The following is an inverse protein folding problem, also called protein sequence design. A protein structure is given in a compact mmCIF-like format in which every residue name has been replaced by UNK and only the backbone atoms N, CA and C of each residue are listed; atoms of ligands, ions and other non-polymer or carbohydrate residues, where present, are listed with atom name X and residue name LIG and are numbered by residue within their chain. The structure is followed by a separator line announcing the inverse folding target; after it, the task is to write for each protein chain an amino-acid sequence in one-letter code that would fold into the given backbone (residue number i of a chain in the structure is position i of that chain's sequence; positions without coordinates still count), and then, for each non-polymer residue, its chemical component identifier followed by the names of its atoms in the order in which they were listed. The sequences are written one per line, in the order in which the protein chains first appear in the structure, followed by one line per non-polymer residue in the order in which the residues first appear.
data_IF_255016810624
#
_entry.id   IF_255016810624
#
_cell.length_a   1.000
_cell.length_b   1.000
_cell.length_c   1.000
_cell.angle_alpha   90.00
_cell.angle_beta   90.00
_cell.angle_gamma   90.00
#
_symmetry.space_group_name_H-M   'P 1'
#
loop_
_entity.id
_entity.type
_entity.pdbx_description
1 polymer ?
#
# COMPACT_ATOMS: atom_id res chain seq x y z
N UNK A 1 70.57 -14.06 -60.73
CA UNK A 1 70.05 -13.06 -60.98
C UNK A 1 69.25 -12.80 -59.52
N UNK A 2 69.13 -12.41 -58.47
CA UNK A 2 69.03 -12.05 -57.58
C UNK A 2 67.82 -10.57 -57.28
N UNK A 3 66.46 -11.53 -57.16
CA UNK A 3 64.84 -10.61 -57.69
C UNK A 3 64.81 -9.76 -55.80
N UNK A 4 65.21 -8.63 -55.50
CA UNK A 4 64.73 -8.02 -54.41
C UNK A 4 63.57 -7.58 -54.30
N UNK A 5 62.56 -7.76 -53.23
CA UNK A 5 61.42 -7.80 -53.18
C UNK A 5 61.34 -6.36 -52.22
N UNK A 6 61.05 -5.15 -52.50
CA UNK A 6 61.11 -3.89 -51.70
C UNK A 6 59.63 -4.37 -50.78
N UNK A 7 59.53 -4.41 -49.50
CA UNK A 7 58.24 -4.04 -48.58
C UNK A 7 57.59 -2.71 -48.12
N UNK A 8 56.79 -1.98 -48.83
CA UNK A 8 56.42 -0.88 -48.18
C UNK A 8 55.29 -1.23 -47.11
N UNK A 9 55.68 -0.58 -46.01
CA UNK A 9 55.36 -0.79 -45.36
C UNK A 9 53.91 0.55 -45.02
N UNK A 10 52.48 -0.27 -44.56
CA UNK A 10 51.55 0.35 -44.87
C UNK A 10 50.92 1.12 -43.55
N UNK A 11 51.11 2.10 -43.25
CA UNK A 11 51.11 3.12 -42.10
C UNK A 11 49.31 3.16 -42.13
N UNK A 12 49.25 2.54 -40.95
CA UNK A 12 47.59 2.72 -40.79
C UNK A 12 46.89 3.96 -39.91
N UNK A 13 47.06 5.01 -40.50
CA UNK A 13 46.28 6.19 -39.96
C UNK A 13 45.25 6.03 -39.10
N UNK A 14 45.31 5.61 -37.96
CA UNK A 14 44.20 5.91 -36.81
C UNK A 14 43.31 7.14 -36.78
N UNK A 15 42.52 7.31 -36.88
CA UNK A 15 41.76 8.08 -36.84
C UNK A 15 41.02 8.23 -35.77
N UNK A 16 41.21 8.78 -34.56
CA UNK A 16 41.04 9.21 -32.81
C UNK A 16 39.48 9.78 -33.28
N UNK A 17 37.69 9.64 -33.55
CA UNK A 17 37.09 10.12 -33.39
C UNK A 17 37.19 10.64 -31.80
N UNK A 18 37.25 11.83 -31.99
CA UNK A 18 37.04 12.83 -30.78
C UNK A 18 35.64 13.06 -30.48
N UNK A 19 34.88 12.87 -29.93
CA UNK A 19 33.76 12.58 -29.03
C UNK A 19 33.52 14.00 -28.80
N UNK A 20 32.83 14.77 -29.63
CA UNK A 20 32.55 16.44 -29.27
C UNK A 20 32.56 16.36 -27.65
N UNK A 21 33.06 17.22 -26.73
CA UNK A 21 32.70 17.21 -26.00
C UNK A 21 31.57 18.53 -26.22
N UNK A 22 30.24 18.10 -26.69
CA UNK A 22 29.02 18.99 -26.66
C UNK A 22 29.04 19.55 -25.55
N UNK A 23 28.71 20.58 -24.99
CA UNK A 23 28.97 21.18 -23.78
C UNK A 23 27.01 20.98 -23.30
N UNK A 24 27.58 20.15 -22.54
CA UNK A 24 25.69 19.57 -21.80
C UNK A 24 25.87 20.75 -21.27
N UNK A 25 25.15 22.37 -21.37
CA UNK A 25 24.09 22.97 -20.72
C UNK A 25 23.23 22.41 -20.30
N UNK A 26 23.34 22.09 -19.02
CA UNK A 26 22.75 21.60 -17.93
C UNK A 26 21.05 22.55 -18.37
N UNK A 27 19.81 21.83 -18.72
CA UNK A 27 18.43 22.81 -19.01
C UNK A 27 18.79 23.45 -17.70
N UNK A 28 19.22 25.25 -17.07
CA UNK A 28 18.71 25.23 -15.94
C UNK A 28 17.17 25.20 -15.91
N UNK A 29 16.85 24.26 -15.20
CA UNK A 29 14.76 23.97 -14.97
C UNK A 29 15.32 24.70 -13.36
N UNK A 30 14.78 25.93 -14.21
CA UNK A 30 13.79 26.85 -13.00
C UNK A 30 12.86 26.33 -12.71
N UNK A 31 12.65 25.56 -11.84
CA UNK A 31 11.91 24.60 -10.94
C UNK A 31 11.41 25.23 -9.95
N UNK A 32 10.31 25.94 -10.71
CA UNK A 32 9.10 26.91 -10.68
C UNK A 32 7.59 26.23 -10.71
N UNK A 33 8.43 24.56 -10.83
CA UNK A 33 7.14 23.81 -10.14
C UNK A 33 6.33 23.54 -9.04
N UNK A 34 5.33 24.72 -9.04
CA UNK A 34 4.46 24.77 -8.05
C UNK A 34 3.72 23.19 -7.28
N UNK A 35 4.38 22.50 -6.16
CA UNK A 35 3.99 21.84 -5.24
C UNK A 35 3.59 21.99 -4.08
N UNK A 36 2.44 20.80 -3.76
CA UNK A 36 2.35 21.42 -2.69
C UNK A 36 2.70 20.57 -1.29
N UNK A 37 2.26 20.97 0.00
CA UNK A 37 2.98 19.98 1.79
C UNK A 37 1.72 19.54 1.72
N UNK A 38 1.97 18.98 2.34
CA UNK A 38 0.74 17.98 3.55
C UNK A 38 1.76 17.71 4.69
N UNK A 39 0.67 17.71 6.02
CA UNK A 39 0.96 18.08 7.60
C UNK A 39 -0.07 16.11 8.12
N UNK A 40 1.05 15.18 8.47
CA UNK A 40 0.34 14.52 9.17
C UNK A 40 0.77 14.97 10.38
N UNK A 41 -0.67 14.52 11.31
CA UNK A 41 -0.42 14.64 12.89
C UNK A 41 -1.33 13.12 13.31
N UNK A 42 -0.62 12.44 13.86
CA UNK A 42 -1.30 11.08 14.41
C UNK A 42 -0.39 10.24 15.37
N UNK A 43 -1.13 9.73 16.16
CA UNK A 43 -0.20 8.43 16.92
C UNK A 43 -0.55 7.41 16.30
N UNK A 44 0.63 6.61 15.38
CA UNK A 44 0.65 5.17 14.69
C UNK A 44 0.88 4.10 15.50
N UNK A 45 0.36 3.18 15.32
CA UNK A 45 0.27 2.29 16.53
C UNK A 45 0.27 1.02 15.26
N UNK A 46 1.66 0.02 15.30
CA UNK A 46 1.83 -1.03 14.58
C UNK A 46 2.61 -1.33 13.39
N UNK A 47 3.41 0.24 13.04
CA UNK A 47 4.37 0.31 11.73
C UNK A 47 5.49 -1.00 11.81
N UNK A 48 5.97 -1.17 13.19
CA UNK A 48 6.83 -2.26 13.04
C UNK A 48 6.62 -3.73 12.79
N UNK A 49 4.83 -3.94 12.60
CA UNK A 49 4.47 -5.38 12.18
C UNK A 49 4.33 -5.23 10.99
N UNK A 50 4.39 -5.31 9.87
CA UNK A 50 4.78 -4.92 8.26
C UNK A 50 6.12 -5.95 8.35
N UNK A 51 5.96 -6.84 6.96
CA UNK A 51 6.93 -7.39 6.28
C UNK A 51 7.52 -6.10 5.30
N UNK A 52 8.43 -6.97 4.66
CA UNK A 52 9.28 -6.22 3.62
C UNK A 52 8.43 -5.93 2.35
N UNK A 53 7.38 -6.80 2.02
CA UNK A 53 6.36 -6.72 0.77
C UNK A 53 5.49 -5.12 1.15
N UNK A 54 5.30 -4.75 2.28
CA UNK A 54 4.75 -3.32 2.33
C UNK A 54 5.14 -2.38 3.38
N UNK A 55 4.71 -1.09 2.94
CA UNK A 55 4.66 -0.26 3.85
C UNK A 55 3.83 0.72 4.50
N UNK A 56 3.93 1.31 5.23
CA UNK A 56 2.45 2.37 5.41
C UNK A 56 3.72 3.76 4.73
N UNK A 57 2.58 4.50 4.23
CA UNK A 57 3.02 5.86 3.87
C UNK A 57 2.39 7.19 3.72
N UNK A 58 2.65 7.94 4.06
CA UNK A 58 2.12 9.69 3.75
C UNK A 58 2.54 9.50 2.25
N UNK A 59 1.17 9.81 1.33
CA UNK A 59 1.09 9.93 0.04
C UNK A 59 0.57 10.69 -0.76
N UNK A 60 0.65 11.44 -2.24
CA UNK A 60 0.17 11.88 -3.14
C UNK A 60 -0.07 10.68 -4.15
N UNK A 61 -1.68 10.96 -4.32
CA UNK A 61 -1.78 10.28 -5.57
C UNK A 61 -2.56 10.73 -6.64
N UNK A 62 -3.23 10.98 -7.57
CA UNK A 62 -3.98 10.80 -8.26
C UNK A 62 -4.96 10.08 -8.86
N UNK A 63 -6.24 10.50 -9.50
CA UNK A 63 -6.97 9.29 -9.34
C UNK A 63 -7.34 8.31 -10.80
N UNK A 64 -6.63 8.60 -11.44
CA UNK A 64 -6.36 7.70 -12.88
C UNK A 64 -5.19 6.72 -12.24
N UNK A 65 -4.71 6.82 -11.09
CA UNK A 65 -3.36 6.00 -10.77
C UNK A 65 -3.74 5.41 -9.05
N UNK A 66 -3.31 4.11 -9.37
CA UNK A 66 -2.91 3.31 -8.18
C UNK A 66 -1.50 3.46 -7.07
N UNK A 67 -0.89 4.24 -8.45
CA UNK A 67 1.13 4.49 -7.72
C UNK A 67 0.87 5.90 -7.62
N UNK A 68 1.76 5.81 -6.46
CA UNK A 68 1.79 7.03 -5.85
C UNK A 68 2.61 7.51 -6.17
N UNK A 69 2.56 9.17 -6.66
CA UNK A 69 3.23 10.59 -7.55
C UNK A 69 4.60 10.76 -6.43
N UNK A 70 4.03 10.63 -4.83
CA UNK A 70 5.15 11.05 -3.73
C UNK A 70 4.51 10.32 -2.72
N UNK A 71 5.51 9.83 -2.06
CA UNK A 71 5.95 9.19 -0.59
C UNK A 71 6.88 9.35 0.33
N UNK A 72 6.24 8.89 1.53
CA UNK A 72 7.20 9.00 2.83
C UNK A 72 6.85 7.71 3.48
N UNK A 73 7.74 6.89 3.17
CA UNK A 73 7.57 5.91 4.49
C UNK A 73 7.67 6.26 5.65
N UNK A 74 6.67 5.61 6.41
CA UNK A 74 6.69 5.78 7.90
C UNK A 74 7.45 4.56 8.49
N UNK A 75 7.85 5.24 10.08
CA UNK A 75 9.13 4.18 10.53
C UNK A 75 8.53 4.28 12.04
N UNK A 76 8.20 3.44 13.09
CA UNK A 76 7.98 3.63 14.22
C UNK A 76 9.25 4.69 14.81
N UNK A 77 8.66 5.41 15.71
CA UNK A 77 9.89 6.03 16.25
C UNK A 77 9.86 5.20 17.96
N UNK A 78 9.12 4.20 18.17
CA UNK A 78 9.64 3.74 19.58
C UNK A 78 8.85 4.68 20.76
N UNK A 79 7.98 5.44 20.69
CA UNK A 79 7.71 5.85 21.64
C UNK A 79 5.80 5.84 21.69
N UNK A 80 5.48 5.18 22.82
CA UNK A 80 4.12 5.03 23.13
C UNK A 80 3.39 6.60 23.46
N UNK A 81 2.26 6.97 22.72
CA UNK A 81 1.23 7.68 23.08
C UNK A 81 1.91 9.29 22.67
N UNK A 82 2.71 9.44 21.82
CA UNK A 82 3.29 10.59 21.06
C UNK A 82 2.40 10.64 19.88
N UNK A 83 2.04 12.14 19.22
CA UNK A 83 1.34 12.39 18.04
C UNK A 83 3.13 12.87 17.26
N UNK A 84 3.35 11.97 16.37
CA UNK A 84 4.33 12.22 15.00
C UNK A 84 3.51 13.48 14.31
N UNK A 85 4.25 14.27 13.95
CA UNK A 85 4.47 15.47 13.24
C UNK A 85 4.82 15.45 11.73
N UNK A 86 3.96 14.85 10.83
CA UNK A 86 5.52 14.37 9.68
C UNK A 86 5.03 15.28 8.47
N UNK A 87 6.21 15.56 7.70
CA UNK A 87 5.66 16.38 6.49
C UNK A 87 6.07 15.54 5.51
N UNK A 88 5.38 15.74 4.18
CA UNK A 88 5.36 15.57 3.09
C UNK A 88 5.28 16.94 2.36
N UNK A 89 6.47 17.31 1.54
CA UNK A 89 6.81 18.08 0.50
C UNK A 89 7.12 17.86 -0.62
N UNK A 90 6.60 18.64 -1.94
CA UNK A 90 7.26 18.70 -2.78
C UNK A 90 6.05 17.55 -4.11
N UNK A 91 4.66 17.49 -3.11
CA UNK A 91 3.68 16.93 -3.67
C UNK A 91 3.43 17.71 -5.05
N UNK A 92 3.38 16.82 -6.41
CA UNK A 92 3.00 17.36 -7.70
C UNK A 92 1.87 18.01 -7.74
N UNK A 93 1.23 18.78 -8.38
CA UNK A 93 -0.05 19.63 -8.71
C UNK A 93 -0.89 18.70 -8.99
N UNK A 94 -0.51 17.66 -9.75
CA UNK A 94 -1.00 16.53 -10.42
C UNK A 94 -1.90 15.38 -8.88
N UNK A 95 -1.70 15.49 -8.30
CA UNK A 95 -2.08 14.75 -7.22
C UNK A 95 -3.12 15.34 -6.97
N UNK A 96 -4.58 14.20 -6.48
CA UNK A 96 -5.66 14.70 -6.15
C UNK A 96 -6.44 14.20 -4.94
N UNK A 97 -5.32 13.42 -3.95
CA UNK A 97 -5.28 13.48 -2.89
C UNK A 97 -4.45 12.92 -2.04
N UNK A 98 -3.89 13.10 -0.55
CA UNK A 98 -3.13 12.89 0.28
C UNK A 98 -3.65 11.65 1.49
N UNK A 99 -3.04 10.82 1.62
CA UNK A 99 -3.64 9.29 1.82
C UNK A 99 -2.51 9.37 2.90
N UNK A 100 -2.97 8.81 4.45
CA UNK A 100 -2.15 7.59 5.11
C UNK A 100 -2.89 6.30 4.32
N UNK A 101 -1.50 5.50 3.85
CA UNK A 101 -2.29 3.99 2.91
C UNK A 101 -0.66 2.88 3.25
N UNK A 102 -1.14 1.96 2.62
CA UNK A 102 -0.55 0.80 2.86
C UNK A 102 -0.15 0.44 1.52
N UNK A 103 0.97 0.74 1.15
CA UNK A 103 1.73 0.50 -0.62
C UNK A 103 2.73 -0.73 -0.43
N UNK A 104 2.68 -1.60 -1.49
CA UNK A 104 3.27 -2.75 -2.04
C UNK A 104 4.87 -1.92 -2.44
N UNK A 105 5.97 -3.27 -2.68
CA UNK A 105 7.13 -3.10 -2.98
C UNK A 105 7.29 -1.90 -4.27
N UNK A 106 6.26 -1.92 -4.93
CA UNK A 106 6.26 -1.16 -6.55
C UNK A 106 5.06 0.02 -6.51
N UNK A 107 5.32 0.55 -4.84
CA UNK A 107 4.67 1.69 -4.60
C UNK A 107 3.23 1.78 -5.03
N UNK A 108 2.59 0.69 -5.51
CA UNK A 108 1.08 0.48 -5.63
C UNK A 108 0.30 0.76 -4.46
N UNK A 109 -0.78 1.43 -4.27
CA UNK A 109 -1.91 1.54 -3.23
C UNK A 109 -2.62 0.33 -2.76
N UNK A 110 -2.38 -0.06 -1.99
CA UNK A 110 -2.90 -1.96 -1.55
C UNK A 110 -4.45 -1.26 -0.68
N UNK A 111 -3.71 -0.45 0.46
CA UNK A 111 -5.48 0.03 1.20
C UNK A 111 -4.92 1.78 1.24
N UNK A 112 -6.05 1.90 1.47
CA UNK A 112 -5.80 3.41 2.10
C UNK A 112 -6.83 3.59 3.73
N UNK A 113 -5.94 3.63 4.49
CA UNK A 113 -6.42 4.27 5.79
C UNK A 113 -6.67 5.20 6.05
N UNK A 114 -6.34 6.41 5.58
CA UNK A 114 -7.05 8.03 5.77
C UNK A 114 -6.96 8.63 4.42
N UNK A 115 -7.17 9.05 3.95
CA UNK A 115 -7.39 10.04 3.08
C UNK A 115 -8.25 11.85 3.13
N UNK A 116 -7.27 12.41 2.48
CA UNK A 116 -7.75 13.84 2.61
C UNK A 116 -7.76 14.47 0.85
N UNK A 117 -8.95 14.48 0.34
CA UNK A 117 -8.92 15.31 -1.14
C UNK A 117 -8.36 16.79 -1.41
N UNK A 118 -7.37 16.94 -2.34
CA UNK A 118 -6.45 17.81 -2.45
C UNK A 118 -8.12 18.89 -3.27
N UNK A 119 -8.58 20.03 -2.78
CA UNK A 119 -9.36 20.55 -3.23
C UNK A 119 -9.27 21.47 -5.12
N UNK A 120 -9.92 21.54 -5.88
CA UNK A 120 -9.54 22.43 -6.79
C UNK A 120 -8.98 23.89 -6.83
N UNK A 121 -7.91 23.98 -7.65
CA UNK A 121 -7.46 25.61 -6.96
C UNK A 121 -6.84 25.79 -5.44
N UNK A 122 -6.49 24.61 -4.74
CA UNK A 122 -6.13 25.05 -3.48
C UNK A 122 -4.86 25.74 -3.82
N UNK A 123 -4.38 26.47 -2.57
CA UNK A 123 -2.40 27.40 -2.74
C UNK A 123 -1.91 26.60 -2.26
N UNK A 124 -0.59 26.47 -3.52
CA UNK A 124 0.57 26.09 -2.99
C UNK A 124 1.67 26.30 -1.82
N UNK A 125 1.43 27.56 -1.63
CA UNK A 125 1.11 28.03 0.13
C UNK A 125 0.80 27.42 1.23
N UNK A 126 -0.73 26.83 0.85
CA UNK A 126 -1.01 26.70 2.46
C UNK A 126 -0.93 24.65 2.47
N UNK A 127 -1.31 24.46 3.36
CA UNK A 127 -0.69 23.11 4.11
C UNK A 127 -1.49 22.14 4.21
N UNK A 128 -1.64 21.18 3.45
CA UNK A 128 -3.11 19.95 3.80
C UNK A 128 -2.61 19.20 4.63
N UNK A 129 -3.37 19.82 5.75
CA UNK A 129 -3.28 18.85 7.07
C UNK A 129 -4.24 17.67 7.40
N UNK A 130 -3.74 16.08 7.89
CA UNK A 130 -4.66 14.91 8.18
C UNK A 130 -4.14 14.67 9.77
N UNK A 131 -4.99 15.87 10.46
CA UNK A 131 -5.06 15.27 11.67
C UNK A 131 -5.90 14.17 12.48
N UNK A 132 -5.19 13.21 12.61
CA UNK A 132 -5.58 11.73 13.26
C UNK A 132 -5.03 11.84 14.81
N UNK A 133 -5.83 11.54 15.24
CA UNK A 133 -5.77 10.72 16.79
C UNK A 133 -4.68 9.39 16.39
N UNK A 134 -4.97 8.62 17.53
CA UNK A 134 -4.42 7.19 17.33
C UNK A 134 -4.95 6.49 16.49
N UNK A 135 -4.35 6.06 15.47
CA UNK A 135 -4.55 5.04 14.61
C UNK A 135 -3.72 4.13 14.64
N UNK A 136 -4.57 2.54 14.79
CA UNK A 136 -4.17 1.34 14.89
C UNK A 136 -3.52 0.86 12.80
N UNK A 137 -2.41 1.21 12.59
CA UNK A 137 -1.62 0.88 11.82
C UNK A 137 -1.15 -0.70 11.36
N UNK A 138 -1.33 -1.27 12.37
CA UNK A 138 -1.01 -2.74 12.17
C UNK A 138 -1.84 -3.79 10.95
N UNK A 139 -0.99 -4.82 10.39
CA UNK A 139 -1.79 -5.45 9.65
C UNK A 139 -3.09 -5.96 10.25
N UNK A 140 -3.49 -6.24 11.25
CA UNK A 140 -4.74 -6.20 11.39
C UNK A 140 -5.60 -5.09 11.82
N UNK A 141 -5.05 -3.82 11.99
CA UNK A 141 -5.88 -2.80 12.51
C UNK A 141 -6.38 -2.47 11.35
N UNK A 142 -5.23 -2.54 9.90
CA UNK A 142 -5.67 -1.68 8.45
C UNK A 142 -6.74 -3.33 8.27
N UNK A 143 -6.21 -4.43 8.34
CA UNK A 143 -7.54 -5.05 7.55
C UNK A 143 -8.98 -5.19 8.24
N UNK A 144 -8.69 -4.96 9.76
CA UNK A 144 -10.27 -4.61 10.40
C UNK A 144 -11.03 -2.87 10.15
N UNK A 145 -10.05 -1.71 9.34
CA UNK A 145 -10.57 -0.80 9.51
C UNK A 145 -10.78 -1.10 7.82
N UNK A 146 -10.12 -1.41 6.70
CA UNK A 146 -10.32 -1.16 5.60
C UNK A 146 -11.17 -2.46 4.62
N UNK A 147 -11.29 -3.81 5.13
CA UNK A 147 -11.97 -4.90 4.92
C UNK A 147 -13.43 -5.25 5.54
N UNK A 148 -13.31 -4.83 7.06
CA UNK A 148 -14.41 -5.63 7.96
C UNK A 148 -14.86 -4.31 8.06
N UNK A 149 -14.90 -3.24 8.56
CA UNK A 149 -15.75 -2.00 8.70
C UNK A 149 -15.35 -1.03 8.01
N UNK A 150 -14.42 -1.55 6.55
CA UNK A 150 -14.53 -0.09 5.10
C UNK A 150 -15.94 -0.04 5.22
N UNK A 151 -16.09 1.12 3.86
CA UNK A 151 -17.38 1.73 3.66
C UNK A 151 -17.99 0.99 2.39
N UNK A 152 -16.41 0.47 1.68
CA UNK A 152 -16.85 -0.51 0.40
C UNK A 152 -17.42 -2.18 0.35
N UNK A 153 -16.62 -2.49 1.56
CA UNK A 153 -16.89 -4.23 1.94
C UNK A 153 -18.11 -4.24 2.32
N UNK A 154 -17.86 -3.35 3.63
CA UNK A 154 -19.13 -3.24 4.90
C UNK A 154 -19.51 -4.89 5.50
N UNK A 155 -18.34 -5.61 5.80
CA UNK A 155 -18.37 -7.05 5.82
C UNK A 155 -19.50 -6.97 7.44
N UNK A 156 -19.43 -5.96 8.10
CA UNK A 156 -20.21 -5.73 9.42
C UNK A 156 -21.69 -5.73 9.14
N UNK A 157 -22.09 -5.80 8.12
CA UNK A 157 -23.64 -5.34 7.93
C UNK A 157 -24.03 -6.47 8.03
N UNK A 158 -23.45 -7.73 7.64
CA UNK A 158 -23.97 -9.28 7.85
C UNK A 158 -23.26 -9.92 9.04
N UNK A 159 -21.91 -9.61 9.33
CA UNK A 159 -21.20 -10.39 10.26
C UNK A 159 -21.36 -9.11 11.75
N UNK A 160 -22.41 -9.17 12.41
CA UNK A 160 -22.27 -8.13 13.80
C UNK A 160 -23.17 -8.42 14.44
N UNK A 161 -23.71 -8.21 15.68
CA UNK A 161 -25.14 -7.85 16.41
C UNK A 161 -25.20 -9.90 17.27
N UNK A 162 -26.27 -9.70 17.60
CA UNK A 162 -26.09 -10.99 18.96
C UNK A 162 -27.09 -12.50 17.79
N UNK A 163 -26.70 -11.86 16.48
CA UNK A 163 -27.02 -13.54 15.79
C UNK A 163 -26.29 -12.77 14.33
N UNK A 164 -24.79 -12.39 14.37
CA UNK A 164 -24.37 -12.60 13.09
C UNK A 164 -24.49 -13.70 11.99
N UNK A 165 -24.21 -13.41 10.73
CA UNK A 165 -24.31 -14.45 10.00
C UNK A 165 -23.17 -15.18 9.90
N UNK A 166 -23.32 -16.62 10.07
CA UNK A 166 -22.25 -17.66 10.26
C UNK A 166 -21.60 -18.00 11.71
N UNK A 167 -22.62 -17.06 12.66
CA UNK A 167 -21.99 -16.96 14.48
C UNK A 167 -20.80 -16.27 14.10
N UNK A 168 -20.02 -15.26 13.06
CA UNK A 168 -19.02 -14.71 12.86
C UNK A 168 -19.37 -12.79 13.09
N UNK A 169 -18.96 -12.42 14.69
CA UNK A 169 -19.13 -11.24 14.74
C UNK A 169 -17.58 -10.51 14.54
N UNK A 170 -17.61 -9.46 13.27
CA UNK A 170 -16.52 -9.03 13.16
C UNK A 170 -16.79 -6.75 13.47
N UNK A 171 -17.26 -7.23 14.40
CA UNK A 171 -17.67 -5.44 15.42
C UNK A 171 -16.58 -5.55 15.99
N UNK A 172 -15.85 -4.35 16.19
CA UNK A 172 -14.47 -3.48 16.93
C UNK A 172 -14.33 -4.31 18.11
N UNK A 173 -13.38 -4.42 18.40
CA UNK A 173 -13.18 -5.80 19.59
C UNK A 173 -13.73 -6.91 19.62
N UNK A 174 -14.08 -7.35 18.75
CA UNK A 174 -14.78 -8.89 18.36
C UNK A 174 -13.91 -9.30 17.37
N UNK A 175 -13.76 -8.96 16.68
CA UNK A 175 -13.27 -9.49 15.02
C UNK A 175 -12.16 -10.48 15.49
N UNK A 176 -10.68 -9.90 16.32
CA UNK A 176 -9.76 -10.95 16.35
C UNK A 176 -9.99 -12.13 17.02
N UNK A 177 -10.81 -12.07 18.07
CA UNK A 177 -11.18 -13.61 18.77
C UNK A 177 -12.37 -14.43 17.91
N UNK A 178 -13.07 -13.66 17.01
CA UNK A 178 -13.75 -14.43 16.21
C UNK A 178 -13.31 -15.10 15.33
N UNK A 179 -12.16 -14.48 14.31
CA UNK A 179 -11.67 -15.01 13.43
C UNK A 179 -10.25 -15.74 14.07
N UNK A 180 -9.20 -15.44 14.74
CA UNK A 180 -8.17 -16.27 14.97
C UNK A 180 -8.31 -17.51 15.97
N UNK A 181 -7.54 -18.56 14.98
CA UNK A 181 -8.13 -19.98 15.48
C UNK A 181 -8.99 -20.37 15.92
N UNK A 182 -10.57 -19.26 15.77
CA UNK A 182 -12.35 -19.66 15.50
C UNK A 182 -12.37 -21.35 14.56
N UNK A 183 -12.87 -21.76 14.78
CA UNK A 183 -13.67 -22.78 14.29
C UNK A 183 -14.89 -22.33 12.94
N UNK A 184 -14.50 -22.24 11.91
CA UNK A 184 -15.93 -21.95 10.73
C UNK A 184 -16.96 -22.71 11.19
N UNK A 185 -17.94 -21.80 10.93
CA UNK A 185 -19.63 -22.45 11.39
C UNK A 185 -20.01 -23.53 10.66
N UNK A 186 -19.78 -23.45 9.28
CA UNK A 186 -20.34 -24.39 8.31
C UNK A 186 -19.10 -25.67 7.91
N UNK A 187 -17.78 -25.76 8.81
CA UNK A 187 -16.80 -26.36 8.46
C UNK A 187 -16.29 -26.46 9.54
N UNK A 188 -16.44 -27.02 11.24
CA UNK A 188 -15.73 -26.74 12.64
C UNK A 188 -14.74 -27.58 12.29
N UNK A 189 -14.34 -28.33 11.44
CA UNK A 189 -12.91 -29.18 11.31
C UNK A 189 -11.94 -27.79 10.66
N UNK A 190 -12.11 -26.88 10.06
CA UNK A 190 -11.34 -25.74 9.72
C UNK A 190 -11.75 -24.74 10.47
N UNK A 191 -10.47 -24.10 10.79
CA UNK A 191 -9.98 -22.46 11.53
C UNK A 191 -10.62 -21.55 10.49
N UNK A 192 -11.49 -20.49 10.87
CA UNK A 192 -11.62 -19.09 10.03
C UNK A 192 -10.17 -18.53 10.00
N UNK A 193 -9.12 -18.42 10.64
CA UNK A 193 -7.64 -18.10 10.49
C UNK A 193 -6.92 -18.79 10.90
N UNK A 194 -5.81 -19.05 10.14
CA UNK A 194 -4.79 -20.26 10.73
C UNK A 194 -3.72 -19.16 10.87
N UNK A 195 -3.08 -18.78 11.70
CA UNK A 195 -1.85 -18.00 11.88
C UNK A 195 -0.52 -18.35 10.86
N UNK A 196 -0.09 -17.62 10.70
CA UNK A 196 1.05 -17.89 9.06
C UNK A 196 0.77 -18.67 8.07
N UNK A 197 -0.68 -18.99 7.94
CA UNK A 197 -1.39 -20.52 6.80
C UNK A 197 -2.38 -19.59 6.48
N UNK A 198 -2.34 -18.67 5.41
CA UNK A 198 -3.78 -18.44 4.38
C UNK A 198 -4.52 -18.93 3.69
N UNK A 199 -3.61 -20.23 3.22
CA UNK A 199 -3.91 -21.44 1.84
C UNK A 199 -4.84 -22.17 2.99
N UNK A 200 -5.00 -22.39 4.15
CA UNK A 200 -5.56 -22.83 4.86
C UNK A 200 -6.46 -22.59 6.11
N UNK A 201 -6.48 -21.16 5.84
CA UNK A 201 -7.11 -20.44 6.08
C UNK A 201 -9.04 -20.21 5.90
N UNK A 202 -9.80 -20.46 6.60
CA UNK A 202 -11.31 -20.35 5.82
C UNK A 202 -11.66 -18.72 5.01
N UNK A 203 -11.33 -18.02 5.94
CA UNK A 203 -11.65 -16.57 5.76
C UNK A 203 -11.28 -16.44 4.56
N UNK A 204 -9.77 -16.89 3.99
CA UNK A 204 -8.92 -16.24 2.44
C UNK A 204 -9.87 -17.15 1.85
N UNK A 205 -10.11 -18.56 1.63
CA UNK A 205 -10.39 -19.83 1.09
C UNK A 205 -11.92 -18.65 0.62
N UNK A 206 -12.64 -18.38 1.70
CA UNK A 206 -14.20 -17.99 1.03
C UNK A 206 -14.05 -16.23 0.31
N UNK A 207 -13.43 -15.40 0.55
CA UNK A 207 -13.03 -14.42 -0.45
C UNK A 207 -11.84 -14.36 -1.28
N UNK A 208 -11.33 -15.51 -2.07
CA UNK A 208 -10.90 -15.63 -3.03
C UNK A 208 -10.90 -16.29 -3.88
N UNK A 209 -12.02 -17.79 -3.24
CA UNK A 209 -12.39 -19.18 -4.47
C UNK A 209 -13.79 -18.56 -4.21
N UNK A 210 -14.53 -18.45 -2.93
CA UNK A 210 -15.98 -18.39 -2.86
C UNK A 210 -16.31 -19.83 -2.08
N UNK A 211 -17.30 -20.25 -1.76
CA UNK A 211 -18.21 -21.25 -1.19
C UNK A 211 -19.52 -21.52 -1.55
N UNK A 212 -19.78 -22.24 -2.62
CA UNK A 212 -21.28 -22.39 -3.05
C UNK A 212 -21.95 -22.96 -1.90
N UNK A 213 -21.60 -23.28 -0.93
CA UNK A 213 -22.54 -24.17 0.05
C UNK A 213 -22.90 -23.25 1.44
N UNK A 214 -22.48 -21.92 1.27
CA UNK A 214 -22.69 -20.50 1.37
C UNK A 214 -24.23 -19.70 0.51
N UNK A 215 -24.96 -19.54 1.37
CA UNK A 215 -26.24 -18.92 1.27
C UNK A 215 -25.41 -17.52 0.35
N UNK A 216 -24.47 -16.87 0.21
CA UNK A 216 -23.92 -15.90 -0.12
C UNK A 216 -22.70 -15.51 -0.59
N UNK A 217 -22.31 -16.05 -1.89
CA UNK A 217 -20.78 -15.38 -2.66
C UNK A 217 -20.03 -14.44 -1.84
N UNK A 218 -18.75 -14.33 -1.34
CA UNK A 218 -18.07 -13.32 -1.17
C UNK A 218 -17.03 -12.66 -2.29
N UNK A 219 -16.58 -13.88 -3.00
CA UNK A 219 -15.84 -13.28 -4.21
C UNK A 219 -16.35 -12.36 -4.77
N UNK A 220 -16.98 -11.51 -5.38
CA UNK A 220 -17.99 -10.54 -6.37
C UNK A 220 -17.50 -9.34 -5.57
N UNK A 221 -17.53 -9.09 -4.22
CA UNK A 221 -17.23 -7.99 -3.48
C UNK A 221 -15.81 -7.55 -3.55
N UNK A 222 -15.00 -8.16 -4.14
CA UNK A 222 -13.59 -7.83 -4.46
C UNK A 222 -13.30 -7.84 -5.74
N UNK A 223 -14.07 -7.52 -6.67
CA UNK A 223 -13.74 -7.48 -8.08
C UNK A 223 -13.76 -5.74 -8.44
N UNK A 224 -13.80 -4.90 -7.58
CA UNK A 224 -13.90 -3.47 -7.71
C UNK A 224 -11.96 -2.71 -7.99
N UNK A 225 -12.12 -2.18 -8.43
CA UNK A 225 -10.58 -1.56 -9.07
C UNK A 225 -10.24 -1.44 -7.36
N UNK A 226 -11.01 -0.53 -6.23
CA UNK A 226 -10.76 0.10 -5.18
C UNK A 226 -10.29 -1.16 -4.26
N UNK A 227 -11.12 -2.20 -4.02
CA UNK A 227 -10.99 -3.41 -3.46
C UNK A 227 -10.12 -4.65 -4.18
N UNK A 228 -10.12 -4.80 -5.14
CA UNK A 228 -9.33 -5.64 -5.80
C UNK A 228 -7.95 -6.52 -4.79
N UNK A 229 -7.38 -5.40 -4.32
CA UNK A 229 -5.95 -6.03 -3.38
C UNK A 229 -6.40 -6.24 -2.50
N UNK A 230 -6.98 -5.75 -1.41
CA UNK A 230 -7.83 -6.42 -0.20
C UNK A 230 -7.74 -8.09 0.24
N UNK A 231 -7.95 -8.74 -0.66
CA UNK A 231 -7.91 -10.06 -0.45
C UNK A 231 -5.89 -9.97 0.00
N UNK A 232 -5.38 -9.95 -0.65
CA UNK A 232 -3.53 -10.38 -0.05
C UNK A 232 -3.52 -9.14 0.81
N UNK A 233 -4.36 -8.20 1.18
CA UNK A 233 -3.99 -7.43 2.56
C UNK A 233 -4.56 -8.55 3.81
N UNK A 234 -5.50 -9.17 3.67
CA UNK A 234 -6.20 -10.37 4.40
C UNK A 234 -4.71 -11.69 4.89
N UNK A 235 -4.61 -11.77 3.47
CA UNK A 235 -3.52 -13.15 2.84
C UNK A 235 -2.10 -12.67 4.20
N UNK A 236 -1.75 -10.84 3.88
CA UNK A 236 -0.83 -10.67 3.88
C UNK A 236 -0.54 -10.62 6.04
N UNK A 237 -1.86 -10.48 6.25
CA UNK A 237 -2.07 -10.25 8.01
C UNK A 237 -1.69 -11.52 8.61
N UNK A 238 -2.29 -12.50 7.44
CA UNK A 238 -2.22 -14.15 7.91
C UNK A 238 -1.10 -14.90 8.26
N UNK A 239 -0.73 -14.69 6.75
CA UNK A 239 0.98 -14.52 7.04
C UNK A 239 1.88 -14.10 7.62
N UNK A 240 1.99 -12.71 8.25
CA UNK A 240 2.72 -12.35 9.44
C UNK A 240 2.81 -13.04 10.90
N UNK A 241 1.22 -14.06 10.33
CA UNK A 241 1.33 -14.96 11.72
C UNK A 241 -0.23 -14.46 12.92
N UNK A 242 -1.33 -13.71 11.77
CA UNK A 242 -2.16 -13.57 12.49
C UNK A 242 -2.34 -12.59 13.46
N UNK A 243 -1.35 -11.79 13.72
CA UNK A 243 -1.03 -10.91 15.42
C UNK A 243 -2.29 -9.73 15.36
N UNK A 244 -3.05 -9.50 16.78
CA UNK A 244 -3.93 -8.27 16.60
C UNK A 244 -2.89 -7.27 16.76
#
# INVERSE_FOLDING_TARGET
MRRFFLSLPILAALAFASCDDGSVTDPVYSDTTETYKALLVADLRGLDMWGSSYSVVLAGFSNDSRYSRIQKNLTSTGADDVLDSIVLAGIPTTATSIELAVVDVLRQRVATISKCEIPEGHDSEDTLKLELGRVDVSPFGVVNTTVFNGTSLNCIRCHQGGQPAGGLNLSEGSAYDNLVNAPAHKYPEMLRVVPGDAANSYLYKVITEGDENLGYSHTPMFTEYEVATLPELVKTWIELGAKE
#
